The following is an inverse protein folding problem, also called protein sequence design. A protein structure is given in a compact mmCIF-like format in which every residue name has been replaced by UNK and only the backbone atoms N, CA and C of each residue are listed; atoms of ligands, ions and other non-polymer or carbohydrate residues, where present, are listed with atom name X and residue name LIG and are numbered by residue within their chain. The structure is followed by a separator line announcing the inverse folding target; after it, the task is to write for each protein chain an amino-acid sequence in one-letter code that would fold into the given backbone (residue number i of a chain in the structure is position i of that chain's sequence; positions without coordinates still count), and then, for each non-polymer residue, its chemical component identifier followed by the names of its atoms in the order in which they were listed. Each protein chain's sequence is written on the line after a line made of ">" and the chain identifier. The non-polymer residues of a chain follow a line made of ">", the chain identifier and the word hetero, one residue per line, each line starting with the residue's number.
data_IF_804417298177
#
_entry.id   IF_804417298177
#
_cell.length_a   1.000
_cell.length_b   1.000
_cell.length_c   1.000
_cell.angle_alpha   90.00
_cell.angle_beta   90.00
_cell.angle_gamma   90.00
#
_symmetry.space_group_name_H-M   'P 1'
#
loop_
_entity.id
_entity.type
_entity.pdbx_description
1 polymer ?
#
# COMPACT_ATOMS: atom_id res chain seq x y z
N UNK A 1 9.62 4.79 -12.38
CA UNK A 1 9.09 3.71 -12.33
C UNK A 1 8.92 3.37 -13.89
N UNK A 2 8.87 2.64 -14.69
CA UNK A 2 8.45 2.79 -15.66
C UNK A 2 6.89 1.98 -16.19
N UNK A 3 6.92 1.69 -17.31
CA UNK A 3 4.97 1.60 -17.47
C UNK A 3 4.97 -0.01 -17.33
N UNK A 4 6.04 -1.01 -17.28
CA UNK A 4 6.25 -2.14 -17.04
C UNK A 4 5.78 -2.46 -15.86
N UNK A 5 7.03 -1.84 -15.03
CA UNK A 5 6.65 -2.13 -13.41
C UNK A 5 5.64 -1.09 -12.74
N UNK A 6 5.31 -0.59 -13.64
CA UNK A 6 4.03 0.06 -13.09
C UNK A 6 2.30 -0.70 -13.38
N UNK A 7 2.35 -1.55 -14.33
CA UNK A 7 1.28 -2.33 -14.42
C UNK A 7 1.51 -3.73 -13.42
N UNK A 8 2.75 -4.18 -13.32
CA UNK A 8 3.16 -5.49 -12.06
C UNK A 8 2.29 -4.66 -11.02
N UNK A 9 2.95 -3.52 -10.52
CA UNK A 9 2.64 -3.02 -9.29
C UNK A 9 0.99 -3.00 -9.10
N UNK A 10 0.28 -2.27 -10.20
CA UNK A 10 -1.15 -2.19 -10.25
C UNK A 10 -1.76 -3.70 -9.97
N UNK A 11 -1.08 -4.34 -10.67
CA UNK A 11 -1.94 -5.93 -10.75
C UNK A 11 -1.77 -6.78 -9.28
N UNK A 12 -0.68 -6.24 -8.50
CA UNK A 12 0.10 -6.80 -7.53
C UNK A 12 -0.64 -6.19 -6.49
N UNK A 13 -0.98 -5.02 -6.29
CA UNK A 13 -2.07 -4.19 -5.69
C UNK A 13 -3.48 -4.24 -5.90
N UNK A 14 -4.20 -4.82 -6.56
CA UNK A 14 -4.84 -5.24 -7.04
C UNK A 14 -5.44 -7.07 -6.50
N UNK A 15 -4.37 -7.34 -6.70
CA UNK A 15 -4.70 -8.70 -5.88
C UNK A 15 -4.70 -8.71 -4.83
N UNK A 16 -4.00 -7.71 -3.97
CA UNK A 16 -4.09 -7.69 -2.53
C UNK A 16 -5.17 -6.46 -1.97
N UNK A 17 -5.70 -5.95 -2.51
CA UNK A 17 -7.20 -6.02 -2.44
C UNK A 17 -7.74 -6.66 -2.28
N UNK A 18 -8.26 -7.37 -3.42
CA UNK A 18 -8.91 -8.86 -3.49
C UNK A 18 -9.07 -9.60 -2.37
N UNK A 19 -7.42 -9.99 -1.75
CA UNK A 19 -7.04 -10.59 -0.36
C UNK A 19 -7.76 -9.88 0.74
N UNK A 20 -7.85 -8.54 0.90
CA UNK A 20 -8.28 -7.69 1.94
C UNK A 20 -9.63 -7.94 1.86
N UNK A 21 -10.90 -8.01 0.99
CA UNK A 21 -11.87 -8.34 0.59
C UNK A 21 -12.47 -9.31 1.14
N UNK A 22 -12.06 -10.30 0.96
CA UNK A 22 -11.80 -12.09 1.18
C UNK A 22 -11.38 -11.90 2.72
N UNK A 23 -10.40 -11.35 3.33
CA UNK A 23 -10.39 -11.38 4.48
C UNK A 23 -11.21 -10.35 5.51
N UNK A 24 -11.48 -9.13 5.47
CA UNK A 24 -12.30 -8.74 6.65
C UNK A 24 -13.56 -7.77 5.20
N UNK A 25 -13.98 -8.93 4.73
CA UNK A 25 -15.47 -8.58 4.35
C UNK A 25 -15.64 -6.97 3.87
N UNK A 26 -14.83 -6.28 3.03
CA UNK A 26 -14.64 -4.79 3.01
C UNK A 26 -14.01 -4.52 1.53
N UNK A 27 -14.78 -4.36 0.02
CA UNK A 27 -14.35 -3.68 -0.89
C UNK A 27 -13.90 -2.47 -1.18
N UNK A 28 -13.01 -2.17 -1.09
CA UNK A 28 -12.15 -1.19 -0.94
C UNK A 28 -12.69 -0.48 -2.69
N UNK A 29 -13.43 0.15 -2.86
CA UNK A 29 -14.20 0.45 -4.27
C UNK A 29 -13.21 1.59 -4.97
N UNK A 30 -12.85 2.58 -4.09
CA UNK A 30 -12.50 4.04 -4.49
C UNK A 30 -10.65 3.58 -4.50
N UNK A 31 -9.96 2.69 -3.82
CA UNK A 31 -9.23 2.21 -4.01
C UNK A 31 -8.36 1.76 -5.74
N UNK A 32 -9.92 0.64 -5.59
CA UNK A 32 -9.62 0.18 -7.30
C UNK A 32 -9.92 1.22 -8.13
N UNK A 33 -10.78 1.67 -8.04
CA UNK A 33 -10.97 2.89 -9.07
C UNK A 33 -9.51 3.76 -9.35
N UNK A 34 -8.54 3.83 -8.31
CA UNK A 34 -7.75 4.61 -8.16
C UNK A 34 -6.52 3.85 -9.38
N UNK A 35 -6.32 2.77 -8.54
CA UNK A 35 -5.99 1.82 -9.55
C UNK A 35 -6.14 1.63 -10.94
N UNK A 36 -7.34 1.93 -11.40
CA UNK A 36 -8.10 1.83 -12.79
C UNK A 36 -7.82 3.26 -13.64
N UNK A 37 -7.70 4.09 -12.90
CA UNK A 37 -7.72 5.85 -13.34
C UNK A 37 -6.17 5.89 -13.36
N UNK A 38 -5.22 5.59 -12.04
CA UNK A 38 -3.88 6.30 -12.16
C UNK A 38 -2.59 5.09 -12.22
N UNK A 39 -3.31 4.15 -12.44
CA UNK A 39 -2.40 2.99 -12.08
C UNK A 39 -1.25 2.71 -10.45
N UNK A 40 -1.06 1.65 -10.39
CA UNK A 40 -0.07 1.63 -9.05
C UNK A 40 0.51 2.45 -8.24
N UNK A 41 1.92 3.20 -9.55
CA UNK A 41 2.71 4.11 -9.10
C UNK A 41 2.17 5.60 -8.47
N UNK A 42 0.92 6.30 -9.55
CA UNK A 42 0.45 7.17 -8.57
C UNK A 42 -0.54 6.94 -7.47
N UNK A 43 -1.06 5.87 -7.46
CA UNK A 43 -1.67 5.58 -6.08
C UNK A 43 -1.00 5.18 -5.47
N UNK A 44 0.03 5.20 -5.29
CA UNK A 44 1.03 4.81 -4.00
C UNK A 44 1.24 6.08 -3.10
N UNK A 45 1.46 6.94 -4.18
CA UNK A 45 2.03 8.19 -4.47
C UNK A 45 1.13 9.21 -3.95
N UNK A 46 -0.03 8.94 -4.46
CA UNK A 46 -1.40 9.95 -4.07
C UNK A 46 -1.59 9.63 -2.40
N UNK A 47 -1.68 8.08 -1.74
CA UNK A 47 -1.74 7.53 -0.61
C UNK A 47 -0.76 8.11 0.39
N UNK A 48 0.40 7.75 -0.19
CA UNK A 48 1.25 7.95 0.95
C UNK A 48 1.62 9.42 1.17
N UNK A 49 1.47 10.73 0.11
CA UNK A 49 1.69 11.91 0.38
C UNK A 49 0.15 12.58 0.97
N UNK A 50 -0.61 12.04 1.45
CA UNK A 50 -1.46 12.69 2.02
C UNK A 50 -1.36 12.94 3.40
N UNK A 51 -1.81 13.80 3.71
CA UNK A 51 -1.75 14.14 5.76
C UNK A 51 -2.17 13.06 6.51
N UNK A 52 -3.65 12.35 5.89
CA UNK A 52 -4.16 11.53 6.60
C UNK A 52 -3.66 10.63 6.11
N UNK A 53 -4.07 9.47 6.84
CA UNK A 53 -4.16 7.80 6.71
C UNK A 53 -5.35 7.75 5.81
N UNK A 54 -5.98 6.83 4.85
CA UNK A 54 -7.01 6.20 4.02
C UNK A 54 -7.82 5.67 4.82
N UNK A 55 -8.78 5.78 4.55
CA UNK A 55 -10.52 4.87 5.15
C UNK A 55 -9.92 3.30 4.93
N UNK A 56 -9.13 3.25 3.67
CA UNK A 56 -8.68 1.51 3.88
C UNK A 56 -7.59 1.10 4.32
N UNK A 57 -6.48 2.23 5.15
CA UNK A 57 -5.89 1.69 6.06
C UNK A 57 -6.41 1.77 7.25
N UNK A 58 -7.30 2.32 7.82
CA UNK A 58 -8.35 2.11 9.01
C UNK A 58 -9.15 1.23 9.49
N UNK A 59 -9.72 0.94 8.20
CA UNK A 59 -10.54 -0.25 7.70
C UNK A 59 -9.46 -1.49 8.01
N UNK A 60 -8.46 -1.45 7.67
CA UNK A 60 -7.05 -3.08 7.94
C UNK A 60 -6.63 -2.89 9.04
N UNK A 61 -6.11 -1.83 9.82
CA UNK A 61 -6.03 -1.64 11.01
C UNK A 61 -7.31 -2.26 12.33
N UNK A 62 -8.35 -1.39 12.28
CA UNK A 62 -9.57 -2.35 12.39
C UNK A 62 -9.57 -3.77 13.35
N UNK A 63 -9.35 -4.60 12.29
CA UNK A 63 -9.00 -5.71 11.50
C UNK A 63 -7.86 -6.49 11.56
N UNK A 64 -6.99 -5.81 12.10
CA UNK A 64 -5.42 -6.60 12.10
C UNK A 64 -4.58 -6.90 11.06
N UNK A 65 -5.42 -6.50 10.12
CA UNK A 65 -4.89 -6.78 8.56
C UNK A 65 -3.72 -5.34 7.69
N UNK A 66 -3.19 -5.02 8.94
CA UNK A 66 -2.40 -3.77 8.02
C UNK A 66 -1.06 -4.64 7.10
N UNK A 67 -1.01 -5.74 6.97
CA UNK A 67 0.04 -6.74 6.03
C UNK A 67 -0.47 -6.61 4.93
N UNK A 68 -1.84 -5.62 4.71
CA UNK A 68 -2.83 -5.78 3.21
C UNK A 68 -2.60 -4.19 2.86
N UNK A 69 -2.30 -3.58 4.13
CA UNK A 69 -2.24 -1.94 3.52
C UNK A 69 -0.89 -1.55 2.29
N UNK A 70 -1.76 -0.54 1.67
CA UNK A 70 -0.45 -0.11 0.78
C UNK A 70 1.28 0.71 1.63
N UNK A 71 1.00 0.55 2.89
CA UNK A 71 2.21 1.31 3.25
C UNK A 71 2.84 0.10 3.98
N UNK A 72 2.43 -0.78 4.30
CA UNK A 72 3.00 -2.38 4.06
C UNK A 72 3.49 -2.70 3.20
N UNK A 73 2.72 -2.93 2.31
CA UNK A 73 3.31 -3.65 1.27
C UNK A 73 4.64 -3.08 0.17
N UNK A 74 4.35 -1.46 0.05
CA UNK A 74 5.73 -0.40 -0.40
C UNK A 74 6.81 -1.03 0.83
N UNK A 75 6.53 -1.10 2.09
CA UNK A 75 7.52 -1.21 2.66
C UNK A 75 8.66 -2.71 3.12
N UNK A 76 7.77 -3.99 2.49
CA UNK A 76 8.07 -5.16 3.24
C UNK A 76 7.76 -5.71 1.83
N UNK A 77 7.82 -5.17 0.69
CA UNK A 77 8.22 -5.65 -0.38
C UNK A 77 9.47 -5.32 -1.33
N UNK A 78 9.46 -5.79 -2.67
CA UNK A 78 10.52 -5.05 -3.61
C UNK A 78 10.31 -3.97 -4.29
N UNK A 79 9.10 -3.66 -3.93
CA UNK A 79 8.55 -2.42 -4.35
C UNK A 79 9.20 -0.95 -3.27
N UNK A 80 9.93 -1.46 -2.22
CA UNK A 80 10.02 -0.53 -1.59
C UNK A 80 11.73 0.77 -2.37
N UNK A 81 12.04 -0.12 -3.06
CA UNK A 81 13.47 0.75 -3.48
C UNK A 81 13.17 1.07 -4.88
N UNK A 82 11.72 1.10 -5.20
CA UNK A 82 10.91 1.29 -6.81
C UNK A 82 10.57 3.17 -5.98
N UNK A 83 10.37 3.58 -5.17
CA UNK A 83 9.95 4.79 -4.31
C UNK A 83 10.58 5.27 -3.91
N UNK A 84 10.63 6.78 -3.94
CA UNK A 84 11.39 8.20 -2.89
C UNK A 84 11.61 7.45 -1.90
N UNK A 85 12.72 7.64 -0.82
CA UNK A 85 13.10 7.23 0.72
C UNK A 85 12.37 8.33 1.77
N UNK A 86 12.01 9.51 0.90
CA UNK A 86 10.99 9.88 2.20
C UNK A 86 9.31 9.61 2.40
N UNK A 87 9.22 9.05 1.13
CA UNK A 87 8.08 8.40 0.56
C UNK A 87 7.51 7.33 1.64
N UNK A 88 8.92 5.99 1.67
CA UNK A 88 8.88 4.99 2.36
C UNK A 88 8.67 5.44 3.93
N UNK A 89 9.86 6.43 4.18
CA UNK A 89 9.70 6.77 5.28
C UNK A 89 8.28 7.56 6.12
N UNK A 90 7.31 8.08 5.43
CA UNK A 90 6.23 8.05 5.52
C UNK A 90 5.55 6.88 6.27
N UNK A 91 5.35 6.05 4.92
CA UNK A 91 5.01 4.82 5.38
C UNK A 91 5.25 4.21 6.72
N UNK A 92 6.69 3.87 6.63
CA UNK A 92 7.18 3.60 8.25
C UNK A 92 6.70 4.32 9.40
N UNK A 93 6.75 5.35 8.80
CA UNK A 93 6.17 6.08 10.00
C UNK A 93 5.03 5.53 10.44
N UNK A 94 3.86 6.24 9.99
CA UNK A 94 2.19 5.51 9.73
C UNK A 94 2.12 4.26 10.68
N UNK A 95 2.78 3.08 9.88
CA UNK A 95 2.93 1.73 10.71
C UNK A 95 3.42 1.73 12.19
N UNK A 96 4.39 2.43 12.30
CA UNK A 96 4.91 2.67 13.69
C UNK A 96 3.82 3.10 14.62
N UNK A 97 3.21 4.35 14.42
CA UNK A 97 2.53 4.76 15.11
C UNK A 97 1.12 4.08 15.67
N UNK A 98 0.85 3.21 15.24
CA UNK A 98 -0.15 2.30 15.07
C UNK A 98 0.21 1.11 15.89
N UNK A 99 1.61 0.90 15.80
CA UNK A 99 2.56 -0.30 16.38
C UNK A 99 1.97 -1.42 15.45
N UNK A 100 2.19 -1.35 14.21
CA UNK A 100 2.46 -2.69 13.50
C UNK A 100 4.23 -3.15 13.36
N UNK A 101 4.33 -4.53 13.68
CA UNK A 101 5.69 -4.23 13.10
C UNK A 101 6.25 -4.91 11.91
N UNK A 102 6.32 -4.29 11.03
CA UNK A 102 6.70 -4.35 9.68
C UNK A 102 8.28 -4.72 9.47
N UNK A 103 8.95 -5.28 8.76
CA UNK A 103 9.97 -5.92 8.06
C UNK A 103 9.93 -5.10 6.93
N UNK A 104 11.46 -3.85 6.89
CA UNK A 104 12.08 -3.46 6.21
C UNK A 104 12.56 -4.68 4.81
N UNK A 105 12.02 -4.49 3.43
CA UNK A 105 12.30 -5.18 2.48
C UNK A 105 13.90 -5.23 2.48
N UNK A 106 15.03 -5.56 2.80
CA UNK A 106 16.07 -5.80 2.16
C UNK A 106 16.16 -6.70 1.00
N UNK A 107 16.52 -5.82 0.03
CA UNK A 107 16.96 -6.72 -1.53
C UNK A 107 18.07 -8.00 -1.17
N UNK A 108 17.85 -8.70 -1.73
CA UNK A 108 19.04 -9.61 -2.47
C UNK A 108 19.96 -9.68 -3.42
#
# INVERSE_FOLDING_TARGET
>A
MDKNQDFKLTNFLRAKAAEAERAIRYRPNYFLGMLETDGGHLTVIKLLSANKVSEGFKKLWEHSRLDLSVEALVVESEWRSSFDPVLIARAEKRLSEVGYPFKRFAGT
#
